data_IF_948474395639
#
_entry.id   IF_948474395639
#
_cell.length_a   1.000
_cell.length_b   1.000
_cell.length_c   1.000
_cell.angle_alpha   90.00
_cell.angle_beta   90.00
_cell.angle_gamma   90.00
#
_symmetry.space_group_name_H-M   'P 1'
#
loop_
_entity.id
_entity.type
_entity.pdbx_description
1 polymer ?
#
# COMPACT_ATOMS: atom_id res chain seq x y z
N UNK A 1 20.78 0.15 -1.63
CA UNK A 1 20.15 -0.35 -1.20
C UNK A 1 18.79 -1.16 -2.03
N UNK A 2 17.92 -2.23 -1.18
CA UNK A 2 17.00 -2.35 -2.45
C UNK A 2 15.26 -1.62 -2.59
N UNK A 3 14.50 -0.76 -3.21
CA UNK A 3 13.50 -0.19 -3.10
C UNK A 3 12.45 -1.18 -2.47
N UNK A 4 12.20 -0.48 -1.61
CA UNK A 4 10.98 -1.27 -0.58
C UNK A 4 9.84 -0.50 -0.78
N UNK A 5 8.44 -0.68 -0.79
CA UNK A 5 7.40 -0.75 -1.00
C UNK A 5 6.78 -1.90 -0.02
N UNK A 6 6.10 -0.66 1.43
CA UNK A 6 4.68 -1.96 2.24
C UNK A 6 3.67 -1.12 1.48
N UNK A 7 2.62 -2.92 1.34
CA UNK A 7 1.13 -3.24 1.62
C UNK A 7 0.52 -3.33 2.77
N UNK A 8 -0.05 -2.42 3.36
CA UNK A 8 -0.79 -2.19 4.42
C UNK A 8 -2.17 -2.48 4.10
N UNK A 9 -3.00 -3.20 5.76
CA UNK A 9 -4.10 -2.75 5.57
C UNK A 9 -4.61 -1.58 5.92
N UNK A 10 -4.08 -0.64 6.66
CA UNK A 10 -4.45 0.54 6.56
C UNK A 10 -3.04 1.45 6.90
N UNK A 11 -3.39 2.23 7.20
CA UNK A 11 -1.94 3.90 7.64
C UNK A 11 -2.52 4.65 9.01
N UNK A 12 -1.68 4.38 10.30
CA UNK A 12 -2.32 5.26 11.02
C UNK A 12 -0.71 5.60 11.78
N UNK A 13 0.68 6.39 10.47
CA UNK A 13 2.11 6.58 10.73
C UNK A 13 1.77 7.73 9.84
N UNK A 14 2.39 8.76 10.45
CA UNK A 14 3.20 9.59 10.33
C UNK A 14 4.36 9.50 8.94
N UNK A 15 4.36 10.03 7.47
CA UNK A 15 5.12 9.92 6.16
C UNK A 15 6.73 10.25 6.29
N UNK A 16 7.30 10.82 7.17
CA UNK A 16 8.15 11.00 7.78
C UNK A 16 9.30 9.87 8.16
N UNK A 17 8.71 8.68 9.34
CA UNK A 17 8.74 7.94 10.30
C UNK A 17 8.82 6.70 9.16
N UNK A 18 7.91 7.25 7.76
CA UNK A 18 8.51 5.66 6.77
C UNK A 18 9.66 5.78 5.89
N UNK A 19 9.81 7.40 5.30
CA UNK A 19 10.83 7.23 5.05
C UNK A 19 12.39 6.85 5.70
N UNK A 20 12.33 7.39 7.13
CA UNK A 20 13.46 6.99 7.85
C UNK A 20 13.90 5.35 7.86
N UNK A 21 12.70 5.00 7.91
CA UNK A 21 12.86 3.06 7.69
C UNK A 21 13.28 2.16 6.95
N UNK A 22 13.68 3.41 5.54
CA UNK A 22 13.92 2.95 4.52
C UNK A 22 12.95 2.32 3.49
N UNK A 23 11.82 2.62 3.93
CA UNK A 23 10.75 2.45 3.16
C UNK A 23 9.80 3.68 2.02
N UNK A 24 10.25 3.23 1.18
CA UNK A 24 9.91 4.62 -0.20
C UNK A 24 8.75 5.16 -0.68
N UNK A 25 7.90 3.98 -0.87
CA UNK A 25 6.18 4.27 -0.37
C UNK A 25 5.44 3.14 0.37
N UNK A 26 4.20 3.72 1.03
CA UNK A 26 3.04 2.58 1.63
C UNK A 26 2.10 3.07 0.95
N UNK A 27 1.02 1.97 0.52
CA UNK A 27 0.35 1.53 -0.04
C UNK A 27 -0.90 0.93 0.95
N UNK A 28 -2.29 1.54 1.50
CA UNK A 28 -3.05 1.00 2.17
C UNK A 28 -4.05 0.56 0.88
N UNK A 29 -4.06 -1.03 1.77
CA UNK A 29 -5.39 -2.00 0.66
C UNK A 29 -6.88 -1.64 0.70
N UNK A 30 -7.28 -0.85 2.14
CA UNK A 30 -8.43 -0.28 2.08
C UNK A 30 -8.59 1.09 1.97
N UNK A 31 -9.63 1.96 0.70
CA UNK A 31 -9.32 2.88 -0.30
C UNK A 31 -10.23 3.73 0.21
N UNK A 32 -11.22 3.48 1.44
CA UNK A 32 -12.29 3.90 1.52
C UNK A 32 -12.90 3.46 2.84
N UNK A 33 -13.98 4.46 3.09
CA UNK A 33 -14.69 3.83 4.38
C UNK A 33 -15.43 2.79 4.21
N UNK A 34 -15.30 1.32 5.18
CA UNK A 34 -15.30 -0.18 5.58
C UNK A 34 -15.56 -0.36 6.69
N UNK A 35 -15.80 -0.92 6.97
CA UNK A 35 -15.95 -1.89 7.80
C UNK A 35 -14.73 -2.82 8.09
N UNK A 36 -13.92 -3.35 9.77
CA UNK A 36 -12.98 -3.63 10.04
C UNK A 36 -13.49 -5.13 9.29
N UNK A 37 -14.32 -6.01 9.50
CA UNK A 37 -14.66 -6.96 9.03
C UNK A 37 -14.87 -7.51 7.93
N UNK A 38 -15.24 -6.59 7.25
CA UNK A 38 -15.25 -6.48 5.35
C UNK A 38 -13.61 -5.95 4.68
N UNK A 39 -12.77 -5.75 5.55
CA UNK A 39 -11.39 -5.40 5.59
C UNK A 39 -10.56 -6.75 5.28
N UNK A 40 -11.07 -7.39 6.06
CA UNK A 40 -10.41 -8.85 6.65
C UNK A 40 -11.21 -9.82 5.78
N UNK A 41 -12.34 -9.84 5.51
CA UNK A 41 -12.76 -11.02 4.68
C UNK A 41 -12.45 -10.75 2.97
N UNK A 42 -12.15 -9.38 2.36
CA UNK A 42 -12.25 -9.07 1.75
C UNK A 42 -10.62 -9.02 1.43
N UNK A 43 -9.69 -9.31 2.16
CA UNK A 43 -7.79 -8.61 2.41
C UNK A 43 -7.49 -9.07 0.92
N UNK A 44 -7.74 -10.45 0.56
CA UNK A 44 -6.86 -10.91 -0.79
C UNK A 44 -7.36 -10.19 -1.85
N UNK A 45 -8.31 -9.79 -2.06
CA UNK A 45 -8.55 -9.16 -3.51
C UNK A 45 -8.28 -7.56 -3.19
N UNK A 46 -8.46 -7.05 -2.11
CA UNK A 46 -7.90 -6.04 -1.61
C UNK A 46 -6.64 -5.49 -2.02
N UNK A 47 -5.36 -6.79 -1.79
CA UNK A 47 -3.93 -6.93 -1.53
C UNK A 47 -3.60 -6.78 -3.21
N UNK A 48 -4.79 -7.67 -4.04
CA UNK A 48 -4.46 -7.54 -5.38
C UNK A 48 -4.32 -6.74 -6.13
N UNK A 49 -5.67 -5.79 -5.90
CA UNK A 49 -5.92 -3.91 -6.48
C UNK A 49 -5.28 -3.29 -5.63
N UNK A 50 -4.22 -3.71 -4.63
CA UNK A 50 -2.99 -2.55 -4.60
C UNK A 50 -1.48 -2.84 -5.19
N UNK A 51 -1.65 -4.32 -5.43
CA UNK A 51 -0.85 -4.53 -6.14
C UNK A 51 -0.67 -4.26 -7.58
N UNK A 52 -2.01 -4.28 -8.61
CA UNK A 52 -1.77 -3.53 -9.32
C UNK A 52 -2.19 -2.60 -9.51
N UNK A 53 -2.03 -1.34 -8.68
CA UNK A 53 -2.27 0.15 -8.80
C UNK A 53 -0.78 0.32 -8.36
N UNK A 54 0.33 -0.19 -7.51
CA UNK A 54 1.58 -0.15 -7.89
C UNK A 54 2.13 -0.27 -8.50
N UNK A 55 1.90 -1.66 -9.33
CA UNK A 55 2.15 -2.20 -10.77
C UNK A 55 1.78 -0.70 -11.80
N UNK A 56 0.91 -0.29 -12.09
CA UNK A 56 0.89 1.09 -12.65
C UNK A 56 1.49 1.88 -12.19
N UNK A 57 1.99 2.43 -11.04
CA UNK A 57 3.15 3.73 -10.71
C UNK A 57 4.11 2.74 -10.93
N UNK A 58 4.82 2.06 -11.16
CA UNK A 58 5.80 1.49 -11.60
C UNK A 58 6.23 2.14 -12.92
N UNK A 59 4.95 1.61 -13.59
CA UNK A 59 5.05 1.41 -15.50
C UNK A 59 5.14 3.16 -15.30
N UNK A 60 4.93 4.39 -15.08
CA UNK A 60 4.63 5.34 -14.78
C UNK A 60 6.20 6.20 -14.81
N UNK A 61 7.00 5.37 -13.89
CA UNK A 61 8.09 5.68 -13.57
C UNK A 61 9.40 5.14 -14.41
N UNK A 62 9.10 4.19 -15.33
CA UNK A 62 9.86 3.46 -16.37
C UNK A 62 9.67 4.22 -17.46
N UNK A 63 8.50 5.57 -17.57
CA UNK A 63 8.59 6.11 -19.52
C UNK A 63 9.36 7.58 -19.25
#
# INVERSE_FOLDING_TARGET
GVPTVAIVGGLNVRDDVLHEAGIQAVLPIVTGPMSLEMAIEHAGELVERAALRLGYLLQVGHS
#
